data_IF_617992773980
#
_entry.id   IF_617992773980
#
_cell.length_a   1.000
_cell.length_b   1.000
_cell.length_c   1.000
_cell.angle_alpha   90.00
_cell.angle_beta   90.00
_cell.angle_gamma   90.00
#
_symmetry.space_group_name_H-M   'P 1'
#
loop_
_entity.id
_entity.type
_entity.pdbx_description
1 polymer ?
#
# COMPACT_ATOMS: atom_id res chain seq x y z
N UNK A 1 -20.97 8.50 -33.48
CA UNK A 1 -21.50 9.86 -33.33
C UNK A 1 -23.45 9.85 -33.12
N UNK A 2 -23.78 10.03 -32.01
CA UNK A 2 -25.34 9.63 -31.54
C UNK A 2 -25.88 11.53 -31.94
N UNK A 3 -26.70 11.38 -33.15
CA UNK A 3 -27.54 12.85 -33.21
C UNK A 3 -28.65 12.58 -32.35
N UNK A 4 -28.96 13.01 -31.44
CA UNK A 4 -30.02 13.14 -30.47
C UNK A 4 -29.88 15.09 -30.28
N UNK A 5 -30.75 15.67 -31.11
CA UNK A 5 -30.98 17.13 -31.08
C UNK A 5 -32.11 17.20 -29.42
N UNK A 6 -31.07 17.57 -28.99
CA UNK A 6 -32.11 17.94 -27.02
C UNK A 6 -32.93 19.07 -27.52
N UNK A 7 -34.61 19.18 -27.76
CA UNK A 7 -35.26 20.29 -27.94
C UNK A 7 -35.13 20.00 -26.20
N UNK A 8 -35.60 21.80 -25.90
CA UNK A 8 -35.97 22.28 -24.42
C UNK A 8 -36.54 22.58 -24.28
N UNK A 9 -37.42 22.09 -22.63
CA UNK A 9 -38.93 22.04 -22.23
C UNK A 9 -39.19 23.20 -21.84
N UNK A 10 -40.64 23.42 -21.66
CA UNK A 10 -41.32 24.88 -21.21
C UNK A 10 -41.43 24.66 -19.85
N UNK A 11 -40.99 25.83 -19.21
CA UNK A 11 -41.92 26.18 -17.83
C UNK A 11 -42.53 27.68 -17.54
N UNK A 12 -43.49 28.01 -17.42
CA UNK A 12 -43.70 29.42 -17.45
C UNK A 12 -43.70 29.54 -15.59
N UNK A 13 -43.31 30.33 -15.62
CA UNK A 13 -43.16 31.00 -13.99
C UNK A 13 -42.05 31.14 -12.76
N UNK A 14 -41.36 31.71 -12.63
CA UNK A 14 -40.19 32.16 -11.58
C UNK A 14 -39.61 30.97 -10.86
N UNK A 15 -39.03 30.47 -11.65
CA UNK A 15 -38.02 29.52 -10.73
C UNK A 15 -36.36 29.70 -10.95
N UNK A 16 -35.34 29.40 -9.86
CA UNK A 16 -34.18 29.96 -10.07
C UNK A 16 -33.88 28.50 -11.03
N UNK A 17 -32.97 29.09 -12.00
CA UNK A 17 -32.47 28.25 -13.24
C UNK A 17 -31.70 27.44 -12.67
N UNK A 18 -32.25 26.01 -13.30
CA UNK A 18 -31.79 24.79 -13.28
C UNK A 18 -31.35 24.67 -14.61
N UNK A 19 -30.06 24.57 -14.93
CA UNK A 19 -29.26 24.31 -16.37
C UNK A 19 -29.79 22.83 -16.41
N UNK A 20 -30.53 21.98 -17.09
CA UNK A 20 -30.44 21.18 -17.45
C UNK A 20 -29.24 20.74 -18.48
N UNK A 21 -28.09 19.70 -17.95
CA UNK A 21 -26.57 19.40 -18.09
C UNK A 21 -26.65 19.64 -19.87
N UNK A 22 -26.14 19.96 -20.45
CA UNK A 22 -25.41 19.96 -22.07
C UNK A 22 -24.20 19.19 -22.06
N UNK A 23 -24.17 18.37 -23.20
CA UNK A 23 -22.64 17.84 -23.38
C UNK A 23 -21.55 18.84 -22.41
N UNK A 24 -21.18 17.66 -21.41
CA UNK A 24 -20.19 18.26 -20.93
C UNK A 24 -18.75 17.56 -21.28
N UNK A 25 -18.74 16.64 -21.64
CA UNK A 25 -17.88 15.44 -22.29
C UNK A 25 -17.90 15.01 -23.20
N UNK A 26 -17.24 14.96 -24.14
CA UNK A 26 -16.89 13.68 -25.48
C UNK A 26 -15.94 12.61 -24.70
N UNK A 27 -16.39 11.32 -24.94
CA UNK A 27 -15.59 10.30 -24.63
C UNK A 27 -14.92 9.61 -25.96
N UNK A 28 -13.62 9.46 -26.70
CA UNK A 28 -13.58 8.91 -28.08
C UNK A 28 -12.90 7.56 -27.50
N UNK A 29 -13.75 6.18 -28.20
CA UNK A 29 -13.23 5.00 -27.54
C UNK A 29 -13.19 4.46 -29.42
N UNK A 30 -11.93 3.41 -28.92
CA UNK A 30 -11.48 2.29 -29.92
C UNK A 30 -11.19 0.67 -29.33
N UNK A 31 -12.07 0.10 -29.90
CA UNK A 31 -12.25 -1.22 -29.44
C UNK A 31 -12.32 -1.29 -27.62
N UNK A 32 -13.28 -0.85 -27.08
CA UNK A 32 -13.69 -0.40 -26.14
C UNK A 32 -13.04 0.08 -25.48
N UNK A 33 -11.71 0.67 -25.48
CA UNK A 33 -10.07 1.71 -25.03
C UNK A 33 -10.75 2.99 -24.86
N UNK A 34 -10.61 3.88 -24.10
CA UNK A 34 -10.78 5.21 -24.14
C UNK A 34 -9.28 5.63 -24.68
N UNK A 35 -9.72 6.74 -25.64
CA UNK A 35 -8.26 6.88 -26.52
C UNK A 35 -8.13 8.20 -26.28
N UNK A 36 -9.55 9.26 -26.29
CA UNK A 36 -9.44 10.51 -25.91
C UNK A 36 -10.86 11.23 -24.97
N UNK A 37 -10.64 12.18 -23.79
CA UNK A 37 -11.48 12.71 -23.52
C UNK A 37 -11.48 14.31 -23.47
N UNK A 38 -12.70 15.09 -23.85
CA UNK A 38 -12.79 16.27 -23.87
C UNK A 38 -13.46 16.53 -22.94
N UNK A 39 -13.12 17.80 -22.45
CA UNK A 39 -14.46 18.89 -21.91
C UNK A 39 -15.11 19.97 -22.82
N UNK A 40 -15.99 20.20 -22.83
CA UNK A 40 -16.61 21.09 -23.12
C UNK A 40 -17.10 22.90 -22.13
N UNK A 41 -16.44 23.62 -22.72
CA UNK A 41 -16.66 24.93 -21.88
C UNK A 41 -17.88 26.04 -22.56
N UNK A 42 -19.19 26.09 -21.70
CA UNK A 42 -19.96 26.79 -22.41
C UNK A 42 -19.95 28.16 -21.36
N UNK A 43 -19.96 29.36 -22.10
CA UNK A 43 -20.23 30.65 -21.04
C UNK A 43 -21.41 30.97 -21.96
N UNK A 44 -22.36 31.01 -20.48
CA UNK A 44 -23.66 31.34 -20.55
C UNK A 44 -23.52 32.59 -20.04
N UNK A 45 -24.02 34.00 -20.95
CA UNK A 45 -24.50 35.54 -21.09
C UNK A 45 -24.94 36.11 -22.35
N UNK A 46 -25.15 36.92 -21.83
CA UNK A 46 -25.12 38.33 -22.84
C UNK A 46 -24.61 38.85 -23.75
N UNK A 47 -24.89 38.72 -25.01
CA UNK A 47 -23.61 39.55 -25.63
C UNK A 47 -24.26 40.93 -26.26
N UNK A 48 -23.88 42.16 -25.93
CA UNK A 48 -24.66 43.24 -26.20
C UNK A 48 -24.45 44.06 -27.44
N UNK A 49 -23.40 43.23 -28.31
CA UNK A 49 -23.31 43.73 -30.00
C UNK A 49 -23.88 43.13 -30.75
N UNK A 50 -24.92 42.19 -29.78
CA UNK A 50 -25.56 40.97 -30.89
C UNK A 50 -27.12 41.21 -30.70
N UNK A 51 -27.38 42.17 -30.00
CA UNK A 51 -28.85 42.46 -29.40
C UNK A 51 -29.13 44.40 -29.25
N UNK A 52 -30.03 44.61 -29.33
CA UNK A 52 -30.41 45.89 -28.63
C UNK A 52 -30.76 46.41 -27.54
N UNK A 53 -29.88 46.67 -27.01
CA UNK A 53 -30.02 47.01 -25.49
C UNK A 53 -29.16 48.34 -24.93
N UNK A 54 -29.99 48.45 -23.64
CA UNK A 54 -29.73 49.87 -23.07
C UNK A 54 -28.51 50.34 -21.66
N UNK A 55 -28.58 48.81 -21.77
CA UNK A 55 -27.41 48.47 -20.28
C UNK A 55 -27.96 47.60 -19.43
N UNK A 56 -28.93 47.82 -19.25
CA UNK A 56 -29.58 46.98 -17.86
C UNK A 56 -29.62 45.93 -17.59
N UNK A 57 -29.89 44.83 -19.03
CA UNK A 57 -29.08 43.66 -18.79
C UNK A 57 -30.45 42.47 -18.48
N UNK A 58 -31.38 43.38 -19.52
CA UNK A 58 -32.83 42.59 -19.92
C UNK A 58 -32.96 42.71 -21.68
N UNK A 59 -33.41 41.89 -22.02
CA UNK A 59 -33.94 41.88 -23.81
C UNK A 59 -35.16 42.84 -23.77
N UNK A 60 -35.04 43.80 -24.54
CA UNK A 60 -35.43 44.72 -25.40
C UNK A 60 -37.07 44.50 -25.83
N UNK A 61 -36.72 43.45 -26.72
CA UNK A 61 -37.60 43.31 -28.00
C UNK A 61 -38.21 41.29 -27.39
N UNK A 62 -39.61 40.94 -27.76
CA UNK A 62 -40.24 40.13 -27.58
C UNK A 62 -39.51 38.60 -28.92
N UNK A 63 -38.66 39.44 -30.00
CA UNK A 63 -38.08 38.12 -31.31
C UNK A 63 -36.83 37.87 -30.04
N UNK A 64 -36.14 38.51 -29.23
CA UNK A 64 -35.02 38.09 -28.81
C UNK A 64 -34.91 37.10 -28.04
N UNK A 65 -36.25 36.90 -27.50
CA UNK A 65 -36.27 35.63 -26.52
C UNK A 65 -37.57 34.69 -26.92
N UNK A 66 -37.02 33.57 -27.55
CA UNK A 66 -37.94 32.23 -27.96
C UNK A 66 -38.18 31.87 -26.68
N UNK A 67 -39.58 30.92 -26.41
CA UNK A 67 -39.75 30.47 -25.44
C UNK A 67 -39.12 30.42 -23.77
N UNK A 68 -38.73 31.92 -23.27
CA UNK A 68 -38.57 32.75 -22.66
C UNK A 68 -36.56 32.82 -21.94
N UNK A 69 -36.21 32.38 -23.04
CA UNK A 69 -34.38 32.13 -22.97
C UNK A 69 -33.83 33.11 -24.53
N UNK A 70 -32.93 33.94 -23.31
CA UNK A 70 -32.11 34.63 -24.45
C UNK A 70 -31.24 33.26 -25.17
N UNK A 71 -31.46 33.46 -26.52
CA UNK A 71 -30.53 32.62 -27.06
C UNK A 71 -28.79 32.62 -27.22
N UNK A 72 -28.12 32.48 -26.40
CA UNK A 72 -26.51 32.01 -27.32
C UNK A 72 -25.85 31.84 -26.07
N UNK A 73 -25.63 30.51 -25.79
CA UNK A 73 -24.49 29.89 -25.62
C UNK A 73 -23.44 29.42 -26.47
N UNK A 74 -22.33 29.88 -26.35
CA UNK A 74 -20.92 30.11 -27.05
C UNK A 74 -19.94 29.01 -26.39
N UNK A 75 -19.90 28.33 -27.18
CA UNK A 75 -18.87 26.94 -26.76
C UNK A 75 -17.34 28.04 -27.23
N UNK A 76 -17.03 28.01 -25.73
CA UNK A 76 -15.85 28.73 -25.66
C UNK A 76 -14.49 28.29 -25.82
N UNK A 77 -14.78 27.04 -25.20
CA UNK A 77 -13.29 26.16 -24.93
C UNK A 77 -13.71 24.67 -25.30
N UNK A 78 -12.66 24.20 -25.92
CA UNK A 78 -12.99 22.38 -25.72
C UNK A 78 -11.22 22.33 -25.15
N UNK A 79 -11.67 21.70 -23.92
CA UNK A 79 -10.06 21.27 -23.47
C UNK A 79 -9.94 19.92 -22.87
N UNK A 80 -8.86 19.19 -23.80
CA UNK A 80 -8.24 17.78 -23.73
C UNK A 80 -8.85 17.60 -21.99
N UNK A 81 -9.36 16.91 -22.00
CA UNK A 81 -10.13 16.10 -20.45
C UNK A 81 -8.64 14.81 -20.12
N UNK A 82 -7.68 15.07 -19.86
CA UNK A 82 -6.71 13.67 -19.42
C UNK A 82 -7.60 13.08 -18.21
N UNK A 83 -7.87 11.78 -18.30
CA UNK A 83 -8.34 10.82 -16.98
C UNK A 83 -7.03 10.59 -15.97
N UNK A 84 -5.77 11.05 -16.39
CA UNK A 84 -4.48 11.43 -15.72
C UNK A 84 -4.36 12.86 -16.23
N UNK A 85 -4.43 13.66 -14.95
CA UNK A 85 -3.78 15.02 -15.15
C UNK A 85 -2.20 14.88 -15.36
N UNK A 86 -1.78 15.52 -16.27
CA UNK A 86 -0.08 15.45 -15.77
C UNK A 86 0.54 15.05 -14.48
N UNK A 87 0.78 14.21 -13.49
CA UNK A 87 1.33 14.35 -12.57
C UNK A 87 2.44 15.17 -12.35
N UNK A 88 1.72 16.20 -11.34
CA UNK A 88 3.34 17.01 -11.09
C UNK A 88 4.39 16.37 -11.15
N UNK A 89 5.09 16.94 -12.00
CA UNK A 89 6.92 16.87 -12.60
C UNK A 89 7.15 15.86 -11.06
N UNK A 90 7.91 14.30 -11.14
CA UNK A 90 7.48 13.61 -10.04
C UNK A 90 8.48 14.27 -9.28
N UNK A 91 7.74 15.13 -7.94
CA UNK A 91 8.76 15.81 -7.03
C UNK A 91 8.64 14.02 -6.51
N UNK A 92 9.87 13.80 -5.99
CA UNK A 92 10.23 12.35 -5.16
C UNK A 92 9.06 12.60 -4.18
N UNK A 93 8.59 11.19 -3.86
CA UNK A 93 7.53 11.39 -2.96
C UNK A 93 8.03 12.05 -1.66
N UNK A 94 7.49 12.58 -0.69
CA UNK A 94 8.38 13.20 0.36
C UNK A 94 9.06 12.51 1.22
N UNK A 95 10.55 12.44 0.86
CA UNK A 95 11.03 11.20 1.34
C UNK A 95 10.43 10.53 2.60
N UNK A 96 10.26 8.84 2.43
CA UNK A 96 9.65 8.42 4.08
C UNK A 96 10.78 9.14 4.74
N UNK A 97 9.80 10.05 5.75
CA UNK A 97 11.33 10.22 7.20
C UNK A 97 11.41 8.85 7.47
N UNK A 98 12.27 8.81 8.21
CA UNK A 98 13.00 7.60 8.43
C UNK A 98 12.43 7.33 9.97
N UNK A 99 11.36 6.93 9.68
CA UNK A 99 10.47 6.35 10.62
C UNK A 99 10.86 5.10 10.96
N UNK A 100 11.78 4.89 11.51
CA UNK A 100 12.65 3.50 12.45
C UNK A 100 11.54 3.39 13.51
N UNK A 101 10.83 2.76 13.40
CA UNK A 101 9.35 2.11 14.67
C UNK A 101 10.55 0.91 15.48
N UNK A 102 10.57 0.85 17.07
CA UNK A 102 10.75 0.24 17.88
C UNK A 102 10.13 -0.83 17.74
N UNK A 103 11.19 -2.62 18.03
CA UNK A 103 10.82 -3.54 17.68
C UNK A 103 11.32 -4.16 16.37
N UNK A 104 10.67 -5.62 16.08
CA UNK A 104 11.13 -6.36 15.13
C UNK A 104 10.02 -6.16 14.35
N UNK A 105 9.45 -5.94 13.01
CA UNK A 105 8.56 -6.51 12.30
C UNK A 105 8.25 -8.06 12.23
N UNK A 106 7.10 -8.79 13.14
CA UNK A 106 6.59 -10.16 13.41
C UNK A 106 5.56 -10.39 12.12
N UNK A 107 5.70 -11.58 11.04
CA UNK A 107 4.61 -11.87 10.53
C UNK A 107 4.01 -13.34 10.76
N UNK A 108 2.86 -14.02 11.30
CA UNK A 108 2.52 -14.76 12.28
C UNK A 108 1.41 -15.44 10.91
N UNK A 109 1.19 -16.68 11.26
CA UNK A 109 1.17 -17.76 10.23
C UNK A 109 0.51 -18.75 11.36
N UNK A 110 -0.77 -19.53 10.76
CA UNK A 110 -1.76 -20.00 11.59
C UNK A 110 -1.16 -21.24 10.84
N UNK A 111 0.50 -21.95 10.77
CA UNK A 111 0.62 -23.07 10.04
C UNK A 111 2.25 -22.76 10.89
N UNK A 112 2.88 -24.46 10.79
CA UNK A 112 3.94 -24.77 11.17
C UNK A 112 5.10 -24.10 10.45
N UNK A 113 4.59 -24.58 8.78
CA UNK A 113 5.08 -23.90 7.93
C UNK A 113 5.06 -22.36 7.33
N UNK A 114 6.18 -21.62 7.55
CA UNK A 114 6.56 -19.98 7.64
C UNK A 114 6.19 -19.69 5.89
N UNK A 115 5.13 -18.97 5.97
CA UNK A 115 4.21 -17.99 4.38
C UNK A 115 3.47 -19.33 3.87
N UNK A 116 3.12 -20.10 4.88
CA UNK A 116 1.75 -21.01 4.58
C UNK A 116 0.69 -20.18 5.27
N UNK A 117 -0.40 -20.01 5.05
CA UNK A 117 -1.94 -19.71 6.21
C UNK A 117 -1.29 -18.20 6.56
N UNK A 118 -1.22 -17.31 6.08
CA UNK A 118 -0.71 -16.18 6.88
C UNK A 118 -1.95 -15.75 7.29
N UNK A 119 -1.86 -14.91 8.71
CA UNK A 119 -2.76 -14.70 9.72
C UNK A 119 -2.80 -13.18 10.08
N UNK A 120 -1.87 -12.49 10.35
CA UNK A 120 -1.38 -11.27 10.66
C UNK A 120 0.04 -10.78 11.05
N UNK A 121 0.42 -9.57 10.85
CA UNK A 121 1.40 -8.92 11.20
C UNK A 121 1.59 -8.01 11.95
N UNK A 122 2.60 -7.50 13.10
CA UNK A 122 2.68 -6.47 14.08
C UNK A 122 4.24 -6.11 14.32
N UNK A 123 4.65 -5.20 14.77
CA UNK A 123 5.89 -5.12 15.40
C UNK A 123 6.02 -5.57 17.16
N UNK A 124 6.93 -5.99 17.24
CA UNK A 124 7.30 -6.67 18.41
C UNK A 124 8.64 -5.76 19.72
N UNK A 125 8.14 -4.92 19.91
CA UNK A 125 9.44 -3.96 20.72
C UNK A 125 10.31 -5.04 20.90
N UNK A 126 10.27 -5.87 21.74
CA UNK A 126 11.23 -7.18 22.17
C UNK A 126 10.43 -8.56 22.04
N UNK A 127 11.66 -9.85 21.67
CA UNK A 127 11.02 -11.14 21.80
C UNK A 127 11.61 -11.65 23.07
N UNK A 128 10.37 -11.37 23.72
CA UNK A 128 10.37 -12.15 25.15
C UNK A 128 8.99 -13.32 25.98
N UNK A 129 8.42 -13.67 24.59
CA UNK A 129 7.13 -13.98 24.64
C UNK A 129 7.06 -15.66 25.24
N UNK A 130 6.16 -16.06 26.32
CA UNK A 130 5.88 -17.33 26.82
C UNK A 130 4.55 -17.16 26.81
N UNK A 131 4.00 -17.90 26.15
CA UNK A 131 2.05 -18.24 25.56
C UNK A 131 1.46 -19.12 26.16
N UNK A 132 2.47 -19.90 27.36
CA UNK A 132 2.21 -21.35 27.91
C UNK A 132 1.38 -22.35 26.81
N UNK A 133 0.07 -23.29 27.09
CA UNK A 133 -0.51 -23.99 26.11
C UNK A 133 -1.41 -23.11 25.16
N UNK A 134 -1.02 -22.09 24.52
CA UNK A 134 -2.01 -20.45 24.22
C UNK A 134 -0.70 -20.05 23.15
N UNK A 135 -1.48 -19.28 22.41
CA UNK A 135 -0.98 -18.10 20.77
C UNK A 135 -0.91 -16.92 21.12
N UNK A 136 0.04 -16.33 20.28
CA UNK A 136 -0.02 -14.58 20.36
C UNK A 136 -1.07 -14.34 20.32
N UNK A 137 -2.49 -14.91 19.49
CA UNK A 137 -3.82 -14.27 19.75
C UNK A 137 -4.65 -15.33 18.92
N UNK A 138 -5.41 -15.85 20.27
CA UNK A 138 -6.32 -16.89 20.07
C UNK A 138 -7.58 -16.57 19.21
N UNK A 139 -7.46 -15.23 18.38
CA UNK A 139 -8.91 -15.30 17.37
C UNK A 139 -8.32 -15.36 16.08
N UNK A 140 -7.17 -15.30 15.92
CA UNK A 140 -6.55 -15.85 14.83
C UNK A 140 -5.71 -16.47 14.69
N UNK A 141 -4.92 -17.01 15.64
CA UNK A 141 -4.33 -18.60 15.63
C UNK A 141 -4.78 -19.22 16.59
N UNK A 142 -4.29 -20.57 15.97
CA UNK A 142 -4.43 -21.70 16.77
C UNK A 142 -4.01 -21.84 18.19
N UNK A 143 -3.85 -22.38 19.43
CA UNK A 143 -3.33 -22.90 20.19
C UNK A 143 -1.92 -23.93 19.58
N UNK A 144 -1.72 -24.56 19.02
CA UNK A 144 -0.79 -25.20 18.33
C UNK A 144 -0.74 -24.92 16.52
N UNK A 145 0.72 -25.11 16.29
CA UNK A 145 0.83 -25.54 15.07
C UNK A 145 0.83 -24.08 14.09
N UNK A 146 1.36 -22.99 14.73
CA UNK A 146 1.63 -21.32 14.11
C UNK A 146 3.11 -21.45 13.66
N UNK A 147 3.36 -20.37 13.17
CA UNK A 147 4.85 -19.62 13.15
C UNK A 147 4.60 -18.35 12.96
N UNK A 148 6.16 -17.86 13.21
CA UNK A 148 6.61 -16.32 13.15
C UNK A 148 7.73 -16.21 13.02
N UNK A 149 7.51 -15.24 12.10
CA UNK A 149 8.46 -14.80 11.10
C UNK A 149 9.23 -13.39 11.70
N UNK A 150 10.22 -13.19 12.33
CA UNK A 150 10.48 -11.63 12.73
C UNK A 150 11.81 -11.05 12.05
N UNK A 151 11.40 -10.40 11.58
CA UNK A 151 12.74 -8.68 10.56
C UNK A 151 13.04 -8.01 11.00
N UNK A 152 14.06 -7.31 11.24
CA UNK A 152 14.27 -5.77 11.16
C UNK A 152 15.80 -5.35 11.60
N UNK A 153 16.48 -4.39 12.12
CA UNK A 153 17.68 -3.89 12.48
C UNK A 153 17.88 -4.34 14.26
N UNK A 154 19.04 -4.72 14.39
CA UNK A 154 19.62 -4.83 15.75
C UNK A 154 20.85 -3.49 15.68
N UNK A 155 20.53 -2.38 16.61
CA UNK A 155 21.66 -1.50 16.85
C UNK A 155 22.31 -1.69 17.75
N UNK A 156 24.19 -2.04 17.41
CA UNK A 156 25.23 -2.00 18.85
C UNK A 156 25.66 -0.89 18.75
N UNK A 157 26.12 -0.37 19.84
CA UNK A 157 26.66 0.68 20.42
C UNK A 157 28.34 0.23 19.98
N UNK A 158 28.93 -0.70 20.34
CA UNK A 158 30.21 -0.83 20.45
C UNK A 158 30.86 -2.10 19.62
N UNK A 159 31.32 -2.60 18.89
CA UNK A 159 31.88 -3.52 17.96
C UNK A 159 32.97 -4.46 19.13
N UNK A 160 32.42 -5.88 18.42
CA UNK A 160 32.96 -7.21 19.18
C UNK A 160 32.51 -8.45 19.13
N UNK A 161 32.61 -8.67 19.62
CA UNK A 161 32.22 -10.52 19.72
C UNK A 161 30.82 -10.59 20.97
N UNK A 162 29.76 -10.90 20.05
CA UNK A 162 28.33 -10.94 20.73
C UNK A 162 27.94 -12.47 21.04
N UNK A 163 27.45 -12.82 21.55
CA UNK A 163 26.68 -14.24 21.86
C UNK A 163 25.15 -13.69 21.96
N UNK A 164 24.36 -14.53 21.08
CA UNK A 164 23.11 -14.47 20.93
C UNK A 164 22.35 -15.71 21.86
N UNK A 165 21.22 -16.01 22.61
CA UNK A 165 20.51 -16.79 22.82
C UNK A 165 19.31 -16.88 22.84
N UNK A 166 18.54 -17.92 22.37
CA UNK A 166 17.17 -18.16 21.81
C UNK A 166 17.03 -19.22 23.29
N UNK A 167 15.88 -18.87 23.91
CA UNK A 167 14.80 -19.71 24.62
C UNK A 167 13.64 -20.14 23.59
N UNK A 168 13.82 -21.20 22.90
CA UNK A 168 12.04 -21.59 22.54
C UNK A 168 11.80 -22.87 22.45
N UNK A 169 10.71 -23.35 22.58
CA UNK A 169 9.41 -24.42 22.58
C UNK A 169 8.68 -24.19 21.68
N UNK A 170 8.49 -24.92 20.29
CA UNK A 170 9.44 -25.39 19.68
C UNK A 170 10.49 -24.79 18.51
N UNK A 171 10.90 -24.91 17.69
CA UNK A 171 11.84 -24.75 16.77
C UNK A 171 12.58 -23.54 16.35
N UNK A 172 13.69 -22.98 15.87
CA UNK A 172 13.88 -21.66 16.10
C UNK A 172 15.03 -21.72 15.05
N UNK A 173 15.38 -20.55 14.73
CA UNK A 173 16.61 -20.43 13.62
C UNK A 173 16.21 -18.66 13.36
N UNK A 174 18.23 -18.45 13.54
CA UNK A 174 18.25 -16.73 13.58
C UNK A 174 19.35 -16.41 12.77
N UNK A 175 19.61 -15.46 12.03
CA UNK A 175 20.40 -14.93 11.23
C UNK A 175 20.92 -13.20 11.67
N UNK A 176 21.96 -13.28 11.84
CA UNK A 176 22.62 -12.12 11.80
C UNK A 176 23.07 -11.71 10.69
N UNK A 177 22.87 -10.42 9.99
CA UNK A 177 23.80 -9.69 8.71
C UNK A 177 23.86 -11.22 7.93
N UNK A 178 22.42 -11.76 7.38
CA UNK A 178 22.10 -12.81 6.86
C UNK A 178 23.26 -14.34 7.03
N UNK A 179 23.75 -14.42 8.01
CA UNK A 179 24.88 -15.76 8.61
C UNK A 179 23.81 -16.28 9.54
N UNK A 180 23.12 -17.04 9.06
CA UNK A 180 22.57 -18.53 10.00
C UNK A 180 23.34 -18.82 10.79
N UNK A 181 22.89 -18.20 12.56
CA UNK A 181 24.15 -18.47 13.43
C UNK A 181 23.33 -19.51 14.66
N UNK A 182 22.01 -19.78 14.62
CA UNK A 182 21.36 -20.52 15.41
C UNK A 182 20.59 -21.69 14.35
N UNK A 183 20.83 -22.62 14.02
CA UNK A 183 19.78 -23.21 13.87
C UNK A 183 18.83 -24.72 14.61
N UNK A 184 18.06 -24.96 15.29
CA UNK A 184 17.10 -26.13 15.90
C UNK A 184 15.99 -26.14 15.08
N UNK A 185 15.60 -26.19 13.94
CA UNK A 185 14.36 -26.28 13.69
C UNK A 185 13.92 -28.30 13.75
N UNK A 186 13.82 -28.17 15.11
CA UNK A 186 12.67 -29.41 15.32
C UNK A 186 11.90 -29.56 16.83
N UNK A 187 11.08 -29.87 17.03
CA UNK A 187 10.11 -30.06 17.81
C UNK A 187 11.04 -30.49 18.79
N UNK A 188 10.69 -29.78 20.14
CA UNK A 188 11.60 -30.21 21.24
C UNK A 188 11.23 -28.74 22.76
N UNK A 189 10.83 -29.56 24.07
CA UNK A 189 10.63 -28.65 25.12
C UNK A 189 11.44 -27.58 24.98
N UNK A 190 11.56 -26.08 26.09
CA UNK A 190 11.94 -25.39 26.64
C UNK A 190 13.47 -25.62 26.29
N UNK A 191 14.49 -25.08 25.18
CA UNK A 191 15.48 -24.84 24.77
C UNK A 191 16.59 -23.76 24.69
N UNK A 192 17.31 -24.17 25.50
CA UNK A 192 18.23 -22.83 25.36
C UNK A 192 18.99 -22.62 23.99
N UNK A 193 19.41 -22.39 23.17
CA UNK A 193 20.51 -22.70 21.85
C UNK A 193 21.08 -21.00 22.13
N UNK A 194 22.67 -21.06 21.98
CA UNK A 194 23.46 -20.15 21.54
C UNK A 194 24.64 -19.73 20.34
N UNK A 195 24.95 -18.92 19.92
CA UNK A 195 25.95 -18.67 19.14
C UNK A 195 26.39 -17.40 19.01
N UNK A 196 27.41 -16.85 18.76
CA UNK A 196 28.55 -15.88 18.72
C UNK A 196 29.13 -15.41 17.42
N UNK A 197 28.96 -13.92 17.21
CA UNK A 197 29.58 -13.36 16.25
C UNK A 197 29.92 -12.27 16.31
N UNK A 198 31.23 -11.77 15.35
CA UNK A 198 31.44 -10.79 15.75
C UNK A 198 30.62 -9.56 14.71
N UNK A 199 29.98 -8.29 15.85
CA UNK A 199 29.51 -7.00 15.01
C UNK A 199 30.15 -6.33 15.04
N UNK A 200 30.13 -5.25 13.79
CA UNK A 200 30.23 -3.62 13.96
C UNK A 200 29.15 -3.10 14.66
N UNK A 201 30.05 -1.51 15.13
CA UNK A 201 28.99 -0.50 15.72
C UNK A 201 28.09 -0.41 14.86
N UNK A 202 26.47 0.25 14.87
CA UNK A 202 25.55 0.78 13.75
C UNK A 202 24.88 -0.16 13.81
N UNK A 203 24.29 -0.87 12.55
CA UNK A 203 22.80 -1.34 12.66
C UNK A 203 23.23 -2.69 11.62
N UNK A 204 22.97 -3.75 12.55
CA UNK A 204 23.01 -5.61 12.06
C UNK A 204 21.88 -6.02 11.82
N UNK A 205 21.57 -6.70 10.31
CA UNK A 205 20.20 -7.62 10.23
C UNK A 205 20.13 -8.53 11.30
N UNK A 206 18.56 -8.73 12.00
CA UNK A 206 18.32 -9.74 12.26
C UNK A 206 17.13 -10.43 11.74
N UNK A 207 17.16 -11.77 11.43
CA UNK A 207 16.11 -12.33 11.15
C UNK A 207 15.54 -13.65 12.35
N UNK A 208 14.60 -13.62 12.31
CA UNK A 208 14.32 -14.77 13.63
C UNK A 208 13.16 -15.39 13.30
N UNK A 209 12.88 -17.28 13.25
CA UNK A 209 12.51 -17.77 12.88
C UNK A 209 11.53 -18.40 13.99
N UNK A 210 10.13 -18.72 13.78
CA UNK A 210 9.93 -19.79 15.59
C UNK A 210 8.82 -20.41 15.19
N UNK A 211 8.96 -22.12 15.25
CA UNK A 211 7.38 -22.32 14.99
C UNK A 211 7.24 -23.23 16.81
N UNK A 212 5.43 -23.36 16.75
CA UNK A 212 5.06 -23.67 17.38
C UNK A 212 4.57 -24.74 16.94
N UNK A 213 4.72 -26.52 17.69
CA UNK A 213 3.88 -27.37 17.02
C UNK A 213 2.91 -28.14 17.75
N UNK A 214 3.16 -28.36 19.26
CA UNK A 214 2.29 -28.51 20.23
C UNK A 214 2.47 -28.34 21.00
N UNK A 215 1.82 -28.24 22.40
CA UNK A 215 2.19 -27.93 23.81
C UNK A 215 2.48 -27.03 24.43
N UNK A 216 3.73 -26.39 24.93
CA UNK A 216 3.84 -25.28 24.78
C UNK A 216 4.89 -24.39 24.60
N UNK A 217 4.34 -23.04 24.27
CA UNK A 217 4.80 -22.40 23.41
C UNK A 217 6.00 -21.15 23.89
N UNK A 218 7.11 -20.46 24.02
CA UNK A 218 7.73 -20.15 24.30
C UNK A 218 9.00 -19.51 23.38
N UNK A 219 9.50 -18.18 22.97
CA UNK A 219 10.50 -17.55 22.60
C UNK A 219 10.84 -16.34 23.37
N UNK A 220 12.25 -16.74 23.56
CA UNK A 220 12.94 -15.89 23.94
C UNK A 220 14.25 -15.25 23.31
N UNK A 221 14.46 -13.79 22.71
CA UNK A 221 15.90 -13.64 22.47
C UNK A 221 16.79 -12.70 23.27
N UNK A 222 17.75 -12.96 23.54
CA UNK A 222 18.59 -12.44 24.52
C UNK A 222 20.19 -12.17 23.74
N UNK A 223 20.88 -11.44 24.27
CA UNK A 223 22.31 -11.54 24.25
C UNK A 223 23.39 -11.38 25.08
N UNK A 224 24.39 -11.26 25.10
CA UNK A 224 25.78 -10.42 26.03
C UNK A 224 26.98 -9.94 25.05
N UNK A 225 27.76 -9.95 25.30
CA UNK A 225 28.64 -8.97 24.53
C UNK A 225 29.47 -7.74 25.24
N UNK A 226 30.57 -7.02 24.68
CA UNK A 226 31.66 -5.82 25.28
C UNK A 226 30.80 -5.16 26.03
N UNK A 227 30.79 -5.13 27.43
CA UNK A 227 30.13 -4.47 28.69
C UNK A 227 28.91 -4.32 28.95
N UNK A 228 28.13 -6.03 28.33
CA UNK A 228 26.67 -6.39 28.40
C UNK A 228 27.03 -7.90 28.65
N UNK A 229 26.27 -8.03 29.64
CA UNK A 229 25.67 -9.26 30.60
C UNK A 229 25.10 -9.79 29.59
N UNK A 230 24.46 -10.98 30.14
CA UNK A 230 23.44 -11.63 29.14
C UNK A 230 22.10 -10.77 30.08
N UNK A 231 21.12 -10.52 28.75
CA UNK A 231 20.29 -9.89 28.92
C UNK A 231 18.71 -10.05 27.56
N UNK A 232 17.92 -9.59 28.05
CA UNK A 232 17.06 -9.77 26.85
C UNK A 232 17.28 -8.56 26.00
N UNK A 233 17.42 -8.34 24.93
CA UNK A 233 18.12 -7.66 23.47
C UNK A 233 16.80 -6.32 24.34
N UNK A 234 17.31 -5.10 24.79
CA UNK A 234 16.17 -4.20 24.76
C UNK A 234 15.06 -3.64 23.72
N UNK A 235 14.50 -3.46 23.69
CA UNK A 235 13.56 -2.58 22.48
C UNK A 235 14.43 -1.42 21.91
N UNK A 236 14.64 -0.49 22.52
CA UNK A 236 15.76 0.66 21.95
C UNK A 236 16.95 0.27 21.19
N UNK A 237 17.00 -0.99 21.17
CA UNK A 237 18.70 -2.05 20.41
C UNK A 237 17.97 -2.42 19.35
N UNK A 238 16.36 -2.56 19.37
CA UNK A 238 15.69 -3.15 17.71
C UNK A 238 14.67 -2.27 17.01
N UNK A 239 15.13 -2.20 16.15
CA UNK A 239 14.40 -1.26 14.73
C UNK A 239 13.59 -1.80 13.59
N UNK A 240 12.47 -1.48 13.07
CA UNK A 240 12.00 -1.67 11.70
C UNK A 240 11.80 -0.39 11.26
N UNK A 241 12.41 -0.66 10.00
CA UNK A 241 12.24 0.55 8.89
C UNK A 241 10.88 0.34 7.90
N UNK A 242 9.60 0.70 7.75
CA UNK A 242 8.17 0.24 7.19
C UNK A 242 8.01 1.21 6.18
N UNK A 243 7.74 0.33 5.12
CA UNK A 243 6.61 0.99 3.73
C UNK A 243 5.72 1.92 4.68
N UNK A 244 5.66 2.66 3.88
CA UNK A 244 4.29 3.63 4.66
C UNK A 244 2.91 4.12 3.51
N UNK A 245 1.81 3.89 4.04
CA UNK A 245 0.83 4.05 3.62
C UNK A 245 0.19 5.27 3.42
N UNK A 246 -0.42 5.75 2.37
CA UNK A 246 -0.94 7.23 2.14
C UNK A 246 -2.49 6.22 1.96
N UNK A 247 -3.49 6.91 2.70
CA UNK A 247 -4.99 6.93 2.21
C UNK A 247 -5.54 8.21 2.03
N UNK A 248 -6.32 7.59 1.00
CA UNK A 248 -7.57 8.83 0.21
C UNK A 248 -8.86 8.43 0.16
N UNK A 249 -9.71 9.72 0.25
CA UNK A 249 -11.04 9.58 -0.80
C UNK A 249 -10.96 9.53 -1.60
N UNK A 250 -11.58 8.92 -2.66
CA UNK A 250 -11.33 8.87 -4.09
C UNK A 250 -10.25 8.04 -4.52
N UNK A 251 -10.26 7.87 -5.71
CA UNK A 251 -9.48 7.08 -6.74
C UNK A 251 -8.36 7.83 -7.35
N UNK A 252 -8.53 9.50 -7.56
CA UNK A 252 -7.30 10.13 -7.84
C UNK A 252 -6.50 10.40 -7.49
N UNK A 253 -6.13 10.18 -5.93
CA UNK A 253 -5.61 10.93 -4.90
C UNK A 253 -5.28 12.13 -4.44
N UNK A 254 -6.18 13.19 -4.68
CA UNK A 254 -6.72 14.58 -4.05
C UNK A 254 -7.31 14.73 -2.94
N UNK A 255 -7.65 13.66 -2.13
CA UNK A 255 -7.92 13.95 -0.76
C UNK A 255 -7.19 13.48 0.02
N UNK A 256 -6.34 13.16 0.40
CA UNK A 256 -5.03 12.75 1.39
C UNK A 256 -5.90 12.77 3.06
N UNK A 257 -6.52 11.94 3.07
CA UNK A 257 -6.81 11.08 4.88
C UNK A 257 -5.78 10.95 6.04
N UNK A 258 -5.32 10.05 5.83
CA UNK A 258 -4.26 9.02 6.44
C UNK A 258 -2.98 9.06 5.95
N UNK A 259 -1.95 9.30 6.81
CA UNK A 259 -0.48 8.60 6.28
C UNK A 259 -0.12 7.95 7.65
N UNK A 260 0.00 6.43 7.48
CA UNK A 260 0.52 5.40 8.51
C UNK A 260 1.41 4.08 7.63
N UNK A 261 1.93 3.80 9.11
CA UNK A 261 2.86 2.95 8.49
C UNK A 261 2.03 2.00 8.67
N UNK A 262 2.00 0.99 7.79
CA UNK A 262 1.37 -0.40 7.50
C UNK A 262 2.82 -1.68 7.73
N UNK A 263 1.85 -2.92 8.52
CA UNK A 263 2.89 -3.52 8.58
C UNK A 263 2.91 -4.63 7.32
N UNK A 264 1.82 -4.69 6.59
CA UNK A 264 1.99 -6.02 5.84
C UNK A 264 0.77 -5.12 4.58
N UNK A 265 1.06 -5.91 3.33
CA UNK A 265 -0.57 -5.46 2.07
C UNK A 265 -0.57 -7.35 1.94
N UNK A 266 -1.35 -7.21 2.33
CA UNK A 266 -2.35 -8.52 2.84
C UNK A 266 -3.92 -8.12 3.00
N UNK A 267 -4.94 -7.32 2.73
CA UNK A 267 -5.73 -6.58 3.23
C UNK A 267 -6.80 -7.41 2.60
N UNK A 268 -8.81 -7.25 3.43
CA UNK A 268 -9.49 -8.12 2.89
C UNK A 268 -10.31 -6.59 4.30
N UNK A 269 -10.63 -5.76 3.23
CA UNK A 269 -11.64 -5.24 3.86
C UNK A 269 -13.04 -5.45 4.01
N UNK A 270 -13.49 -6.13 2.65
CA UNK A 270 -14.92 -6.76 2.96
C UNK A 270 -15.52 -5.39 1.89
N UNK A 271 -16.67 -5.28 2.93
CA UNK A 271 -17.34 -4.14 2.65
C UNK A 271 -17.26 -2.92 3.58
N UNK A 272 -15.75 -2.79 4.24
CA UNK A 272 -15.80 -1.92 5.09
C UNK A 272 -14.36 -0.99 4.59
N UNK A 273 -14.35 0.24 5.85
CA UNK A 273 -13.31 0.94 5.25
C UNK A 273 -12.15 0.58 5.63
N UNK A 274 -11.01 0.92 4.79
CA UNK A 274 -9.32 0.81 5.46
C UNK A 274 -8.95 1.31 6.47
N UNK A 275 -9.10 2.78 6.75
CA UNK A 275 -8.88 3.16 8.27
C UNK A 275 -9.84 4.29 8.40
N UNK A 276 -10.18 4.61 9.90
CA UNK A 276 -11.12 5.62 10.19
C UNK A 276 -11.19 6.75 9.55
N UNK A 277 -11.93 7.31 8.96
CA UNK A 277 -12.35 8.67 7.95
C UNK A 277 -12.30 8.81 7.10
N UNK A 278 -11.68 6.98 6.30
CA UNK A 278 -11.92 6.95 5.03
C UNK A 278 -13.28 6.45 4.66
N UNK A 279 -13.73 6.43 3.16
CA UNK A 279 -15.17 5.51 2.68
C UNK A 279 -14.90 4.31 2.64
N UNK A 280 -16.05 3.52 2.89
CA UNK A 280 -15.92 2.39 2.67
C UNK A 280 -15.99 2.19 1.18
N UNK A 281 -16.61 3.22 0.43
CA UNK A 281 -16.74 2.49 -0.95
C UNK A 281 -16.18 4.18 -1.34
N UNK A 282 -15.36 4.15 -2.64
CA UNK A 282 -14.55 5.20 -3.66
C UNK A 282 -13.32 5.83 -2.34
N UNK A 283 -12.13 4.91 -2.44
CA UNK A 283 -11.35 5.22 -1.44
C UNK A 283 -10.37 5.34 -2.54
N UNK A 284 -9.00 5.44 -2.48
CA UNK A 284 -7.32 5.06 -2.87
C UNK A 284 -6.22 4.99 -1.63
N UNK A 285 -5.64 3.74 -2.09
CA UNK A 285 -4.50 3.49 -1.29
C UNK A 285 -3.28 3.27 -1.97
N UNK A 286 -1.78 4.59 -1.51
CA UNK A 286 -0.91 3.98 -1.90
C UNK A 286 0.18 4.22 -1.00
N UNK A 287 0.77 2.74 -1.54
CA UNK A 287 2.04 2.15 -0.50
C UNK A 287 3.33 2.55 -1.39
N UNK A 288 4.52 3.36 -0.61
CA UNK A 288 5.65 3.19 -0.89
C UNK A 288 6.94 2.44 -0.30
N UNK A 289 7.91 1.73 -0.61
CA UNK A 289 8.74 1.53 0.12
C UNK A 289 10.10 0.99 -0.97
N UNK A 290 10.81 0.33 -0.45
CA UNK A 290 12.07 -0.49 -0.74
C UNK A 290 12.08 -2.03 -0.99
N UNK A 291 12.19 -2.39 -1.91
CA UNK A 291 12.71 -3.51 -2.43
C UNK A 291 14.58 -4.16 -2.45
N UNK A 292 15.13 -4.77 -1.68
CA UNK A 292 16.32 -5.22 -2.08
C UNK A 292 16.28 -7.03 -2.21
N UNK A 293 16.47 -6.98 -3.82
CA UNK A 293 16.70 -8.43 -3.93
C UNK A 293 17.77 -9.14 -3.51
N UNK A 294 17.62 -10.46 -2.58
CA UNK A 294 18.87 -11.49 -2.23
C UNK A 294 19.56 -11.83 -2.83
N UNK A 295 19.28 -12.21 -4.47
CA UNK A 295 20.41 -12.74 -5.45
C UNK A 295 19.53 -12.23 -6.89
N UNK A 296 20.16 -12.37 -7.78
CA UNK A 296 20.56 -11.90 -9.29
C UNK A 296 19.21 -13.43 -9.50
N UNK A 297 18.54 -12.03 -10.24
CA UNK A 297 17.49 -13.18 -11.46
C UNK A 297 16.22 -12.20 -11.51
N UNK A 298 15.12 -13.22 -11.70
CA UNK A 298 13.88 -12.80 -12.38
C UNK A 298 12.51 -13.10 -11.26
N UNK A 299 11.93 -12.18 -10.66
CA UNK A 299 11.65 -11.84 -9.95
C UNK A 299 10.26 -11.63 -10.53
N UNK A 300 9.01 -12.41 -9.56
CA UNK A 300 7.79 -12.11 -10.21
C UNK A 300 6.46 -11.37 -9.32
N UNK A 301 6.13 -10.51 -9.39
CA UNK A 301 5.03 -9.68 -8.87
C UNK A 301 4.10 -10.40 -9.00
N UNK A 302 3.13 -10.71 -7.41
CA UNK A 302 1.78 -10.86 -7.83
C UNK A 302 0.85 -9.89 -6.84
N UNK A 303 -0.16 -9.78 -7.57
CA UNK A 303 -1.71 -8.64 -6.91
C UNK A 303 -2.59 -9.32 -7.10
N UNK A 304 -3.09 -9.24 -6.21
CA UNK A 304 -4.59 -9.42 -5.94
C UNK A 304 -5.14 -8.43 -5.66
N UNK A 305 -6.66 -7.90 -6.36
CA UNK A 305 -7.11 -6.67 -6.19
C UNK A 305 -8.57 -6.73 -6.51
N UNK A 306 -9.86 -6.06 -6.00
CA UNK A 306 -10.89 -5.24 -5.97
C UNK A 306 -10.74 -4.12 -5.44
N UNK A 307 -11.05 -2.69 -5.93
CA UNK A 307 -11.22 -2.68 -7.70
C UNK A 307 -9.41 -2.47 -8.35
N UNK A 308 -9.27 -1.64 -8.94
CA UNK A 308 -7.77 -1.80 -9.53
C UNK A 308 -6.33 -1.23 -9.23
N UNK A 309 -5.79 -1.83 -9.63
CA UNK A 309 -4.06 -1.71 -9.38
C UNK A 309 -3.05 -1.45 -10.00
N UNK A 310 -2.06 -0.62 -9.72
CA UNK A 310 -0.84 -0.08 -10.49
C UNK A 310 0.32 -0.71 -9.74
N UNK A 311 1.24 -0.98 -9.96
CA UNK A 311 2.59 -1.18 -9.61
C UNK A 311 3.62 -1.09 -10.48
N UNK A 312 4.55 0.11 -9.76
CA UNK A 312 5.78 0.62 -10.57
C UNK A 312 6.62 0.33 -9.67
N UNK A 313 8.07 -0.35 -10.34
CA UNK A 313 9.02 -0.32 -10.26
C UNK A 313 10.81 0.64 -10.32
N UNK A 314 10.86 1.57 -9.51
CA UNK A 314 11.71 2.85 -9.81
C UNK A 314 11.24 3.47 -10.74
N UNK A 315 9.65 3.74 -10.54
CA UNK A 315 8.83 4.70 -11.53
C UNK A 315 8.74 3.99 -13.03
N UNK A 316 9.18 2.60 -12.73
CA UNK A 316 8.35 2.41 -14.42
C UNK A 316 7.74 1.19 -14.04
N UNK A 317 5.98 1.42 -14.95
CA UNK A 317 4.95 0.52 -14.45
C UNK A 317 4.98 -0.87 -14.96
N UNK A 318 5.07 -1.73 -14.09
CA UNK A 318 5.35 -3.45 -14.23
C UNK A 318 3.75 -3.73 -14.38
N UNK A 319 2.84 -3.47 -13.43
CA UNK A 319 1.41 -4.26 -13.45
C UNK A 319 0.56 -2.91 -13.52
N UNK A 320 -0.51 -3.24 -14.93
CA UNK A 320 -1.27 -2.02 -15.52
C UNK A 320 -3.07 -2.42 -15.05
N UNK A 321 -3.72 -2.21 -13.90
CA UNK A 321 -5.19 -3.05 -14.09
C UNK A 321 -5.86 -2.03 -13.82
N UNK A 322 -5.80 -0.57 -13.99
CA UNK A 322 -6.53 0.81 -13.36
C UNK A 322 -7.72 0.73 -13.80
N UNK A 323 -8.70 -0.38 -13.72
CA UNK A 323 -10.48 -0.47 -13.79
C UNK A 323 -11.05 -1.13 -12.74
N UNK A 324 -12.10 -0.87 -12.92
CA UNK A 324 -13.18 -1.75 -12.16
C UNK A 324 -13.24 -2.63 -12.67
N UNK A 325 -12.87 -3.99 -11.42
CA UNK A 325 -13.14 -5.46 -11.55
C UNK A 325 -13.02 -5.77 -10.23
N UNK A 326 -13.64 -6.82 -10.29
CA UNK A 326 -14.17 -7.93 -9.14
C UNK A 326 -12.49 -8.33 -8.80
N UNK A 327 -12.40 -9.39 -7.72
CA UNK A 327 -11.52 -9.46 -6.98
C UNK A 327 -10.35 -10.47 -8.18
N UNK A 328 -9.20 -9.91 -8.60
CA UNK A 328 -8.52 -10.30 -9.97
C UNK A 328 -7.23 -10.35 -9.34
N UNK A 329 -6.53 -11.31 -9.60
CA UNK A 329 -4.90 -11.25 -10.13
C UNK A 329 -4.09 -11.41 -10.85
N UNK A 330 -3.23 -10.09 -10.56
CA UNK A 330 -2.38 -9.64 -11.96
C UNK A 330 -0.69 -10.29 -11.63
N UNK A 331 0.13 -10.51 -12.67
CA UNK A 331 1.35 -11.09 -11.97
C UNK A 331 2.14 -10.79 -13.36
N UNK A 332 3.11 -10.13 -12.91
CA UNK A 332 4.69 -9.61 -13.90
C UNK A 332 5.32 -9.71 -13.40
N UNK A 333 6.81 -10.41 -14.18
CA UNK A 333 7.86 -10.28 -13.66
C UNK A 333 9.10 -9.05 -14.26
N UNK A 334 10.14 -9.10 -13.44
CA UNK A 334 11.16 -8.01 -13.60
C UNK A 334 12.52 -8.65 -13.41
N UNK A 335 13.54 -8.39 -13.97
CA UNK A 335 15.12 -8.82 -13.67
C UNK A 335 15.81 -7.99 -12.47
N UNK A 336 16.02 -8.31 -11.64
CA UNK A 336 16.57 -7.65 -10.58
C UNK A 336 17.41 -8.11 -10.07
N UNK A 337 18.71 -7.17 -9.93
CA UNK A 337 20.54 -7.45 -9.14
C UNK A 337 20.05 -7.39 -7.82
N UNK A 338 20.65 -8.57 -7.17
CA UNK A 338 21.12 -8.92 -5.60
C UNK A 338 21.64 -7.76 -4.88
N UNK A 339 21.03 -7.14 -3.58
CA UNK A 339 21.63 -6.33 -3.20
C UNK A 339 21.31 -5.02 -3.75
N UNK A 340 20.70 -4.51 -4.49
CA UNK A 340 20.33 -3.30 -5.00
C UNK A 340 19.03 -2.91 -4.51
N UNK A 341 18.82 -1.65 -4.59
CA UNK A 341 17.44 -0.98 -3.90
C UNK A 341 16.72 -0.90 -4.45
N UNK A 342 15.29 -1.27 -4.89
CA UNK A 342 14.57 -0.79 -6.07
C UNK A 342 13.33 0.15 -5.06
N UNK A 343 13.00 1.11 -5.77
CA UNK A 343 11.80 1.68 -4.88
C UNK A 343 10.67 1.10 -5.45
N UNK A 344 9.57 0.88 -4.64
CA UNK A 344 8.37 0.31 -5.19
C UNK A 344 6.89 1.41 -4.65
N UNK A 345 5.91 2.01 -5.88
CA UNK A 345 4.65 2.27 -5.82
C UNK A 345 3.75 1.26 -5.97
N UNK A 346 2.49 0.90 -4.83
CA UNK A 346 1.60 0.39 -5.01
C UNK A 346 0.51 1.27 -5.51
N UNK A 347 -0.22 1.31 -6.80
CA UNK A 347 -1.47 2.21 -6.45
C UNK A 347 -2.75 1.26 -6.23
N UNK A 348 -3.54 1.68 -5.52
CA UNK A 348 -5.08 0.73 -5.32
C UNK A 348 -5.90 1.83 -4.99
N UNK A 349 -6.93 1.19 -5.96
CA UNK A 349 -8.45 1.79 -5.46
C UNK A 349 -9.38 0.83 -5.61
N UNK A 350 -10.31 1.14 -4.95
CA UNK A 350 -12.03 0.65 -4.44
C UNK A 350 -12.76 1.87 -5.35
N UNK A 351 -13.89 1.50 -6.16
CA UNK A 351 -14.74 2.07 -6.48
C UNK A 351 -16.25 1.38 -5.83
N UNK A 352 -16.11 0.42 -5.27
CA UNK A 352 -17.51 0.15 -5.06
C UNK A 352 -17.54 -1.46 -4.28
N UNK A 353 -18.09 -2.12 -3.35
CA UNK A 353 -18.37 -3.50 -3.28
C UNK A 353 -17.49 -4.26 -2.32
N UNK A 354 -16.63 -5.17 -2.76
CA UNK A 354 -15.41 -5.50 -1.91
C UNK A 354 -14.33 -5.26 -2.00
N UNK A 355 -13.43 -4.48 -0.83
CA UNK A 355 -12.58 -4.25 -1.30
C UNK A 355 -10.97 -5.18 -0.64
N UNK A 356 -10.28 -5.60 -1.41
CA UNK A 356 -8.68 -6.80 -1.22
C UNK A 356 -7.82 -6.02 -1.92
N UNK A 357 -6.80 -6.13 -1.09
CA UNK A 357 -5.29 -5.70 -1.79
C UNK A 357 -4.69 -6.60 -0.98
N UNK A 358 -3.75 -7.03 -1.69
CA UNK A 358 -2.68 -8.34 -1.28
C UNK A 358 -1.71 -8.04 -2.66
N UNK A 359 -0.51 -7.98 -2.13
CA UNK A 359 0.80 -7.80 -2.87
C UNK A 359 1.63 -9.03 -2.04
N UNK A 360 2.27 -9.61 -3.06
CA UNK A 360 3.40 -10.80 -3.30
C UNK A 360 4.49 -11.25 -4.10
N UNK A 361 5.31 -11.46 -3.91
CA UNK A 361 6.64 -11.69 -5.07
C UNK A 361 7.56 -13.26 -4.93
N UNK A 362 7.97 -13.42 -5.69
CA UNK A 362 8.61 -14.74 -5.60
C UNK A 362 9.93 -14.59 -6.60
N UNK A 363 10.68 -15.34 -6.24
CA UNK A 363 12.32 -15.28 -7.48
C UNK A 363 13.26 -15.72 -6.14
N UNK A 364 14.98 -15.95 -7.06
CA UNK A 364 15.46 -16.31 -6.11
C UNK A 364 16.22 -15.86 -5.23
N UNK A 365 16.57 -16.89 -4.15
CA UNK A 365 17.06 -16.34 -2.93
C UNK A 365 15.62 -16.38 -1.82
N UNK A 366 14.06 -15.95 -2.42
CA UNK A 366 13.14 -15.74 -1.60
C UNK A 366 12.65 -17.40 -1.53
N UNK A 367 12.49 -17.70 0.72
CA UNK A 367 11.67 -18.60 1.40
C UNK A 367 10.01 -18.44 1.04
N UNK A 368 9.86 -17.09 1.31
CA UNK A 368 8.67 -16.64 1.34
C UNK A 368 8.32 -15.67 1.11
N UNK A 369 6.93 -15.74 0.18
CA UNK A 369 6.83 -14.17 0.11
C UNK A 369 5.33 -13.32 -0.04
N UNK A 370 4.96 -13.31 0.95
CA UNK A 370 3.56 -13.22 1.73
C UNK A 370 3.53 -11.54 2.34
N UNK A 371 2.56 -10.89 2.02
CA UNK A 371 2.45 -9.37 2.82
C UNK A 371 3.04 -8.55 2.65
N UNK A 372 4.65 -8.06 2.04
CA UNK A 372 5.45 -6.90 1.88
C UNK A 372 6.44 -7.42 2.54
N UNK A 373 6.92 -8.78 3.32
CA UNK A 373 8.09 -8.80 3.92
C UNK A 373 9.04 -8.37 3.36
N UNK A 374 9.32 -8.18 1.78
CA UNK A 374 10.46 -7.89 0.94
C UNK A 374 10.65 -5.82 1.31
N UNK A 375 9.39 -5.30 1.79
CA UNK A 375 9.32 -3.98 1.38
C UNK A 375 9.54 -3.20 3.04
N UNK A 376 10.10 -2.39 2.89
CA UNK A 376 11.21 -1.63 3.81
C UNK A 376 11.08 -0.04 3.89
N UNK A 377 10.55 0.78 4.88
CA UNK A 377 11.47 2.34 4.29
C UNK A 377 12.78 2.32 3.34
N UNK A 378 12.84 3.67 2.23
CA UNK A 378 13.85 4.64 1.81
C UNK A 378 14.69 4.46 3.13
N UNK A 379 16.03 3.69 2.85
CA UNK A 379 16.92 4.00 3.44
C UNK A 379 18.04 4.93 3.55
N UNK A 380 18.24 5.11 2.12
CA UNK A 380 19.09 6.45 1.80
C UNK A 380 18.99 7.80 2.10
N UNK A 381 18.47 8.11 3.15
CA UNK A 381 18.36 9.40 3.82
C UNK A 381 18.66 9.44 4.88
#
# INVERSE_FOLDING_TARGET
>A
MDYLIHQGDNAIIKQPFEAQKRISRIIVKSLNKVFRAYTLNYKYGWEPTKHFDDGDGFAEFIYEVKDGQVIHSLLTGVTPWNDNPPQPTPTPPPSPLANRVVGLRGLYYNSIDIGTNYSFARIDPQIQFDWGSGSPNYSSLGNDTYSIFWAGDLKVASGGTYTFYTVSDDGVKLWINNQLIIDNWTNHAPTTNSASINLIPGENKVKLQYYESSGGAIIRLNWSGPGITTQAIPSSNLSYCPFLAEYFNEEGFRSLIKTQIDNQIQFDWGTGFPVSGVDPDSFSVRWTGVVKPPQDGDYTFTTTSDDGVRLFINDQLLIDNWTLHVSTTDTESIHLNANQDYYIRLEYFDRSGGATMRLSWNGPGISFSHGGDFLTCDRSQ
#
